data_IF_418421141624
#
_entry.id   IF_418421141624
#
_cell.length_a   1.000
_cell.length_b   1.000
_cell.length_c   1.000
_cell.angle_alpha   90.00
_cell.angle_beta   90.00
_cell.angle_gamma   90.00
#
_symmetry.space_group_name_H-M   'P 1'
#
loop_
_entity.id
_entity.type
_entity.pdbx_description
1 polymer ?
#
# COMPACT_ATOMS: atom_id res chain seq x y z
N UNK A 1 5.35 -11.93 4.86
CA UNK A 1 3.97 -12.01 5.39
C UNK A 1 3.09 -11.70 3.78
N UNK A 2 2.15 -12.56 3.43
CA UNK A 2 1.37 -12.00 2.11
C UNK A 2 0.73 -10.46 2.20
N UNK A 3 0.86 -9.42 0.68
CA UNK A 3 0.11 -8.40 0.81
C UNK A 3 -0.09 -8.06 -0.86
N UNK A 4 -1.25 -8.72 -0.95
CA UNK A 4 -1.72 -8.66 -2.51
C UNK A 4 -2.34 -7.70 -2.61
N UNK A 5 -2.51 -7.36 -3.94
CA UNK A 5 -3.30 -6.44 -4.80
C UNK A 5 -2.22 -5.44 -5.35
N UNK A 6 -1.20 -4.93 -5.34
CA UNK A 6 -0.28 -4.88 -6.09
C UNK A 6 -0.03 -5.59 -7.46
N UNK A 7 0.45 -6.82 -6.98
CA UNK A 7 0.46 -8.11 -7.69
C UNK A 7 -0.26 -9.17 -6.67
N UNK A 8 -1.01 -10.28 -7.40
CA UNK A 8 -0.96 -11.37 -6.65
C UNK A 8 -0.23 -12.12 -5.72
N UNK A 9 0.84 -12.51 -5.76
CA UNK A 9 2.21 -12.92 -5.59
C UNK A 9 2.86 -11.81 -4.17
N UNK A 10 2.72 -10.75 -4.38
CA UNK A 10 3.24 -9.51 -3.46
C UNK A 10 3.16 -9.94 -1.95
N UNK A 11 4.63 -9.63 -1.37
CA UNK A 11 5.01 -10.08 0.14
C UNK A 11 5.85 -8.46 0.26
N UNK A 12 5.28 -9.02 1.90
CA UNK A 12 6.19 -7.48 2.82
C UNK A 12 6.88 -8.55 3.94
N UNK A 13 8.04 -8.11 4.59
CA UNK A 13 8.82 -8.59 5.58
C UNK A 13 8.71 -7.72 6.45
N UNK A 14 8.64 -8.27 7.82
CA UNK A 14 8.54 -7.25 9.42
C UNK A 14 9.95 -7.78 9.52
N UNK A 15 10.67 -7.17 10.19
CA UNK A 15 11.41 -7.33 11.06
C UNK A 15 11.59 -7.49 12.65
N UNK A 16 12.42 -8.02 13.18
CA UNK A 16 12.22 -8.12 15.02
C UNK A 16 12.53 -7.23 15.57
N UNK A 17 13.22 -5.94 14.36
CA UNK A 17 13.18 -4.32 14.76
C UNK A 17 12.31 -3.15 14.67
N UNK A 18 11.31 -4.31 14.22
CA UNK A 18 9.57 -3.21 13.66
C UNK A 18 10.37 -2.87 12.57
N UNK A 19 11.45 -2.95 11.89
CA UNK A 19 11.22 -2.57 10.11
C UNK A 19 10.29 -2.93 9.22
N UNK A 20 9.25 -2.86 8.50
CA UNK A 20 8.71 -3.08 7.59
C UNK A 20 9.28 -2.87 5.80
N UNK A 21 9.65 -4.24 5.42
CA UNK A 21 10.14 -3.89 4.30
C UNK A 21 8.92 -4.38 2.89
N UNK A 22 8.53 -2.72 2.82
CA UNK A 22 6.92 -3.02 2.00
C UNK A 22 7.24 -3.31 0.56
N UNK A 23 7.99 -3.41 0.30
CA UNK A 23 8.30 -2.86 -1.27
C UNK A 23 7.96 -2.31 -2.06
N UNK A 24 6.48 -2.83 -3.09
CA UNK A 24 5.52 -1.66 -4.26
C UNK A 24 3.89 -2.05 -3.47
N UNK A 25 4.07 -2.54 -1.80
CA UNK A 25 3.17 -2.19 -1.68
C UNK A 25 2.55 -0.36 -1.46
N UNK A 26 3.48 0.26 -1.27
CA UNK A 26 3.07 1.43 -1.31
C UNK A 26 4.75 2.29 -1.86
N UNK A 27 5.02 3.33 -2.27
CA UNK A 27 5.90 3.82 -2.82
C UNK A 27 5.99 5.84 -2.41
N UNK A 28 6.97 6.10 -2.63
CA UNK A 28 7.51 7.57 -2.45
C UNK A 28 6.76 8.87 -4.04
N UNK A 29 6.38 9.78 -3.25
CA UNK A 29 5.70 10.35 -4.56
C UNK A 29 6.77 11.01 -5.32
N UNK A 30 6.61 10.83 -6.53
CA UNK A 30 7.47 11.60 -7.80
C UNK A 30 8.54 10.79 -7.65
N UNK A 31 8.75 9.21 -7.51
CA UNK A 31 9.67 8.92 -7.56
C UNK A 31 10.90 9.24 -6.80
N UNK A 32 10.37 9.40 -5.51
CA UNK A 32 11.04 10.14 -4.37
C UNK A 32 12.01 11.88 -4.29
N UNK A 33 11.47 12.14 -5.40
CA UNK A 33 11.65 13.58 -5.64
C UNK A 33 11.45 14.40 -4.02
N UNK A 34 10.56 14.00 -3.79
CA UNK A 34 9.72 14.43 -2.52
C UNK A 34 9.97 13.29 -1.10
N UNK A 35 11.24 13.71 -0.73
CA UNK A 35 11.33 12.60 0.31
C UNK A 35 10.77 12.26 1.31
N UNK A 36 10.00 10.90 1.95
CA UNK A 36 9.33 10.65 2.89
C UNK A 36 7.77 11.05 2.33
N UNK A 37 7.58 11.15 1.36
CA UNK A 37 6.09 11.73 0.88
C UNK A 37 5.47 10.36 0.47
N UNK A 38 4.05 9.79 0.98
CA UNK A 38 3.73 8.15 0.52
C UNK A 38 3.27 8.41 -0.52
N UNK A 39 2.96 7.60 -1.67
CA UNK A 39 1.79 7.71 -2.91
C UNK A 39 1.78 6.46 -2.89
N UNK A 40 0.53 5.81 -4.02
CA UNK A 40 0.93 4.69 -4.73
C UNK A 40 1.73 4.38 -5.75
N UNK A 41 2.21 3.08 -5.98
CA UNK A 41 2.82 3.08 -6.89
C UNK A 41 2.03 3.47 -8.32
N UNK A 42 3.30 2.91 -9.67
CA UNK A 42 2.33 3.26 -10.73
C UNK A 42 1.60 2.58 -11.26
N UNK A 43 0.98 0.85 -10.94
CA UNK A 43 -0.09 0.20 -11.40
C UNK A 43 -0.84 -0.89 -9.85
N UNK A 44 -2.07 -1.01 -9.57
CA UNK A 44 -2.10 -2.23 -8.52
C UNK A 44 -3.03 -3.23 -9.75
N UNK A 45 -2.89 -4.37 -9.65
CA UNK A 45 -3.74 -5.26 -10.03
C UNK A 45 -4.77 -5.39 -8.81
N UNK A 46 -5.34 -4.72 -7.93
CA UNK A 46 -6.04 -3.88 -6.94
C UNK A 46 -6.05 -3.23 -5.87
N UNK A 47 -6.65 -1.79 -6.61
CA UNK A 47 -5.72 -1.18 -5.63
C UNK A 47 -6.68 -1.22 -4.29
N UNK A 48 -8.26 -1.72 -3.82
CA UNK A 48 -8.87 -1.88 -2.48
C UNK A 48 -7.89 -3.51 -2.28
N UNK A 49 -7.55 -4.06 -2.15
CA UNK A 49 -6.85 -5.06 -1.70
C UNK A 49 -5.56 -4.68 -1.48
N UNK A 50 -4.86 -4.22 -2.45
CA UNK A 50 -3.22 -3.42 -1.97
C UNK A 50 -3.46 -2.22 -0.72
N UNK A 51 -4.69 -1.62 -0.59
CA UNK A 51 -4.81 -0.46 0.50
C UNK A 51 -5.32 -1.82 1.74
N UNK A 52 -6.07 -2.66 1.87
CA UNK A 52 -6.33 -3.80 2.74
C UNK A 52 -5.00 -4.16 3.46
N UNK A 53 -4.42 -4.57 2.21
CA UNK A 53 -3.01 -5.24 3.32
C UNK A 53 -2.21 -4.27 3.83
N UNK A 54 -1.72 -2.95 2.97
CA UNK A 54 -1.16 -2.00 3.74
C UNK A 54 -1.88 -1.34 5.19
N UNK A 55 -3.17 -1.48 5.30
CA UNK A 55 -3.60 -1.30 6.38
C UNK A 55 -3.81 -2.61 7.49
N UNK A 56 -3.47 -3.69 7.08
CA UNK A 56 -2.94 -4.97 8.02
C UNK A 56 -1.67 -5.13 8.47
N UNK A 57 -0.33 -4.51 7.57
CA UNK A 57 0.52 -4.19 7.87
C UNK A 57 1.27 -3.11 8.80
N UNK A 58 0.46 -1.73 8.47
CA UNK A 58 0.37 -0.78 9.47
C UNK A 58 -0.34 -1.11 10.81
N UNK A 59 -1.39 -2.07 10.75
CA UNK A 59 -1.79 -2.59 12.55
C UNK A 59 -0.88 -3.40 13.15
N UNK A 60 0.44 -3.75 12.74
CA UNK A 60 1.41 -4.18 12.94
C UNK A 60 2.69 -3.63 14.19
N UNK A 61 2.07 -2.32 13.80
CA UNK A 61 3.11 -0.88 14.56
C UNK A 61 4.69 -1.05 14.08
N UNK A 62 4.95 -1.24 12.64
CA UNK A 62 6.23 -0.71 12.56
C UNK A 62 7.08 0.53 12.62
N UNK A 63 7.87 0.20 12.84
CA UNK A 63 8.79 1.76 13.18
C UNK A 63 9.40 2.26 12.33
N UNK A 64 9.42 1.38 11.05
CA UNK A 64 9.51 2.31 9.94
C UNK A 64 8.95 1.46 8.69
N UNK A 65 9.01 2.24 7.18
CA UNK A 65 8.32 1.58 6.00
C UNK A 65 9.56 1.56 4.74
N UNK A 66 10.10 0.48 4.08
CA UNK A 66 11.40 0.42 3.10
C UNK A 66 10.23 0.44 1.98
N UNK A 67 10.46 1.42 1.45
CA UNK A 67 9.50 0.88 -0.20
C UNK A 67 10.63 0.35 -1.50
N UNK A 68 10.19 -0.31 -2.36
CA UNK A 68 11.41 -0.33 -3.60
C UNK A 68 11.62 0.38 -4.12
N UNK A 69 11.50 2.13 -4.32
CA UNK A 69 12.56 2.97 -4.55
C UNK A 69 11.97 4.30 -4.03
N UNK A 70 13.58 4.43 -3.14
CA UNK A 70 13.17 5.90 -2.52
C UNK A 70 13.41 5.96 -0.82
N UNK A 71 13.00 6.77 -0.31
CA UNK A 71 13.36 6.58 0.92
C UNK A 71 12.49 5.99 2.46
N UNK A 72 12.92 5.45 3.34
CA UNK A 72 12.09 5.12 4.21
C UNK A 72 10.54 6.10 4.38
N UNK A 73 9.83 5.44 4.94
CA UNK A 73 8.62 6.52 5.37
C UNK A 73 7.71 6.07 6.51
N UNK A 74 7.43 7.48 7.39
CA UNK A 74 7.21 6.69 9.01
C UNK A 74 5.90 6.79 8.46
N UNK A 75 5.64 5.67 9.31
CA UNK A 75 4.27 5.01 9.79
C UNK A 75 3.47 5.94 9.98
N UNK A 76 3.06 7.16 10.68
CA UNK A 76 1.90 7.89 10.61
C UNK A 76 1.23 8.39 9.70
N UNK A 77 2.82 8.96 9.07
CA UNK A 77 2.05 9.46 7.34
C UNK A 77 1.59 8.27 6.94
N UNK A 78 2.04 7.68 6.67
CA UNK A 78 1.68 6.58 5.50
C UNK A 78 -0.17 6.30 6.41
N UNK A 79 -0.16 6.50 7.36
CA UNK A 79 -1.68 5.77 8.49
C UNK A 79 -2.64 7.13 7.87
N UNK A 80 -1.73 8.00 7.85
CA UNK A 80 -2.92 9.34 7.07
C UNK A 80 -2.53 9.13 5.51
N UNK A 81 -2.36 9.09 4.84
CA UNK A 81 -2.49 8.83 3.69
C UNK A 81 -2.77 7.51 3.47
N UNK A 82 -2.89 6.43 3.83
CA UNK A 82 -4.51 5.48 3.58
C UNK A 82 -6.06 5.63 4.26
N UNK A 83 -5.37 6.59 5.20
CA UNK A 83 -6.91 6.97 5.07
C UNK A 83 -7.80 7.57 3.99
N UNK A 84 -7.44 8.78 3.59
CA UNK A 84 -6.88 9.62 2.29
C UNK A 84 -7.45 9.11 0.99
N UNK A 85 -6.56 7.49 0.87
CA UNK A 85 -6.95 6.56 -0.12
C UNK A 85 -7.98 5.51 -0.05
N UNK A 86 -8.75 5.17 0.90
CA UNK A 86 -9.42 5.19 1.25
C UNK A 86 -10.99 5.52 1.16
N UNK A 87 -10.82 7.00 1.69
CA UNK A 87 -11.60 8.07 1.16
C UNK A 87 -11.91 8.07 -0.48
N UNK A 88 -11.09 7.97 -0.97
CA UNK A 88 -10.81 8.10 -3.03
C UNK A 88 -11.44 6.96 -3.09
N UNK A 89 -11.00 5.51 -2.67
CA UNK A 89 -11.30 4.88 -3.58
C UNK A 89 -12.44 4.20 -3.03
N UNK A 90 -13.51 4.58 -1.86
CA UNK A 90 -15.03 4.35 -1.90
C UNK A 90 -15.42 5.44 -2.70
N UNK A 91 -15.19 6.68 -3.12
CA UNK A 91 -15.99 7.46 -3.82
C UNK A 91 -16.28 6.98 -5.19
N UNK A 92 -15.06 6.18 -5.49
CA UNK A 92 -14.43 5.60 -7.01
C UNK A 92 -15.55 4.74 -7.08
N UNK A 93 -15.45 3.41 -6.28
CA UNK A 93 -16.42 2.91 -6.20
C UNK A 93 -17.90 2.79 -6.46
N UNK A 94 -18.45 3.70 -5.72
CA UNK A 94 -19.42 4.83 -5.44
C UNK A 94 -19.66 5.42 -6.84
N UNK A 95 -19.33 5.57 -7.68
CA UNK A 95 -19.51 5.92 -9.14
C UNK A 95 -19.27 5.24 -9.99
N UNK A 96 -18.91 3.58 -9.48
CA UNK A 96 -18.62 2.74 -10.90
C UNK A 96 -17.45 3.02 -11.08
N UNK A 97 -16.12 3.80 -11.20
CA UNK A 97 -14.98 3.96 -11.45
C UNK A 97 -13.93 3.00 -11.34
N UNK A 98 -14.30 2.03 -10.26
CA UNK A 98 -13.32 1.04 -10.32
C UNK A 98 -14.39 0.07 -9.77
N UNK A 99 -14.17 -1.09 -10.22
CA UNK A 99 -14.72 -2.52 -9.64
C UNK A 99 -13.74 -3.42 -8.97
N UNK A 100 -13.94 -3.99 -8.13
CA UNK A 100 -13.40 -4.95 -6.90
C UNK A 100 -13.08 -6.07 -8.10
N UNK A 101 -11.83 -6.82 -7.97
CA UNK A 101 -12.24 -7.63 -8.95
C UNK A 101 -12.50 -9.50 -7.96
N UNK A 102 -13.68 -9.99 -8.32
CA UNK A 102 -14.31 -11.24 -7.39
C UNK A 102 -13.08 -12.17 -7.46
N UNK A 103 -13.31 -13.09 -6.42
CA UNK A 103 -12.56 -13.69 -6.08
C UNK A 103 -12.72 -14.66 -7.09
N UNK A 104 -13.11 -15.27 -7.91
CA UNK A 104 -13.81 -15.80 -9.15
C UNK A 104 -13.10 -15.43 -10.86
N UNK A 105 -12.03 -14.41 -10.54
CA UNK A 105 -11.33 -14.25 -11.88
C UNK A 105 -9.95 -14.15 -11.45
N UNK A 106 -9.75 -15.15 -10.30
CA UNK A 106 -7.87 -15.80 -10.37
C UNK A 106 -7.70 -16.98 -10.56
N UNK A 107 -9.02 -17.50 -11.11
CA UNK A 107 -8.53 -19.06 -11.64
C UNK A 107 -7.50 -19.33 -13.57
#
# INVERSE_FOLDING_TARGET
MPTPGHTAGSISVLTDQGDLVAGDLIANSFFGLVPGRPANPPFHDDPRLNLASLRKMLALNPTSLHVGHGTPLDPDRVRRWASREHERLSRLEAAGRIRARTADETA
#
